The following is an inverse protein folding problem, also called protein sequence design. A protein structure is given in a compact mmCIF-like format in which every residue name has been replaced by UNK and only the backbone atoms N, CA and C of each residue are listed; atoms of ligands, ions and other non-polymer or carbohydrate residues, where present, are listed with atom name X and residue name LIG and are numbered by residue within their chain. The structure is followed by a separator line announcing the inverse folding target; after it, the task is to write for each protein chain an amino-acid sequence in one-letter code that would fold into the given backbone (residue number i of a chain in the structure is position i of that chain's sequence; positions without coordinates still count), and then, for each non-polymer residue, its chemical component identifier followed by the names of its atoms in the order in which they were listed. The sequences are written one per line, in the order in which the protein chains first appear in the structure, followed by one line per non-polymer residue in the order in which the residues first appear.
data_IF_905709416701
#
_entry.id   IF_905709416701
#
_cell.length_a   1.000
_cell.length_b   1.000
_cell.length_c   1.000
_cell.angle_alpha   90.00
_cell.angle_beta   90.00
_cell.angle_gamma   90.00
#
_symmetry.space_group_name_H-M   'P 1'
#
loop_
_entity.id
_entity.type
_entity.pdbx_description
1 polymer ?
#
# COMPACT_ATOMS: atom_id res chain seq x y z
N UNK A 1 5.01 2.39 32.47
CA UNK A 1 3.93 2.98 31.90
C UNK A 1 4.13 3.28 30.30
N UNK A 2 3.29 2.58 29.35
CA UNK A 2 3.27 3.41 28.00
C UNK A 2 3.86 4.79 27.44
N UNK A 3 4.12 5.25 26.91
CA UNK A 3 4.34 6.88 26.46
C UNK A 3 4.03 6.92 25.47
N UNK A 4 2.45 6.98 25.19
CA UNK A 4 2.51 7.27 23.25
C UNK A 4 2.78 8.73 23.17
N UNK A 5 3.88 8.72 21.91
CA UNK A 5 4.70 9.83 21.39
C UNK A 5 3.53 10.57 20.28
N UNK A 6 3.21 11.65 20.68
CA UNK A 6 2.55 12.38 19.71
C UNK A 6 3.84 13.04 18.83
N UNK A 7 3.18 13.27 17.80
CA UNK A 7 4.00 14.04 16.41
C UNK A 7 3.21 14.99 15.86
N UNK A 8 4.17 16.02 15.51
CA UNK A 8 3.57 16.97 14.90
C UNK A 8 3.70 17.49 13.35
N UNK A 9 4.41 16.71 13.08
CA UNK A 9 5.13 16.39 11.10
C UNK A 9 4.98 14.84 10.76
N UNK A 10 5.00 14.51 10.32
CA UNK A 10 5.12 13.10 9.60
C UNK A 10 6.37 13.18 8.88
N UNK A 11 6.77 11.23 9.86
CA UNK A 11 8.18 11.06 9.66
C UNK A 11 8.28 9.79 8.51
N UNK A 12 7.12 9.28 8.24
CA UNK A 12 7.00 7.78 7.65
C UNK A 12 7.06 8.81 5.91
N UNK A 13 8.09 9.12 5.50
CA UNK A 13 8.35 9.22 4.16
C UNK A 13 8.35 8.24 3.03
N UNK A 14 7.50 7.82 2.39
CA UNK A 14 7.54 7.02 1.44
C UNK A 14 8.41 7.16 0.41
N UNK A 15 8.86 8.56 -0.07
CA UNK A 15 9.71 8.55 -1.14
C UNK A 15 10.69 8.67 -1.76
N UNK A 16 11.53 8.44 -0.79
CA UNK A 16 13.19 7.74 -0.90
C UNK A 16 13.16 6.20 -1.26
N UNK A 17 12.07 5.58 -0.21
CA UNK A 17 12.01 4.43 -0.57
C UNK A 17 11.17 3.68 -1.68
N UNK A 18 10.34 4.78 -2.17
CA UNK A 18 9.75 4.02 -3.31
C UNK A 18 11.04 4.55 -5.04
N UNK A 19 11.98 5.30 -4.46
CA UNK A 19 12.63 5.96 -5.48
C UNK A 19 13.77 5.07 -5.29
N UNK A 20 14.25 4.40 -4.26
CA UNK A 20 15.24 3.12 -4.19
C UNK A 20 14.72 1.98 -4.80
N UNK A 21 13.54 1.48 -4.64
CA UNK A 21 12.85 0.45 -5.40
C UNK A 21 12.66 0.57 -7.06
N UNK A 22 12.37 1.92 -7.55
CA UNK A 22 12.32 1.94 -9.05
C UNK A 22 13.90 2.08 -9.59
N UNK A 23 14.88 2.33 -8.43
CA UNK A 23 16.52 2.24 -9.33
C UNK A 23 16.92 0.59 -9.18
N UNK A 24 16.27 0.05 -7.94
CA UNK A 24 16.34 -1.41 -8.04
C UNK A 24 16.57 -1.99 -8.61
N UNK A 25 14.55 -1.76 -9.06
CA UNK A 25 13.49 -2.35 -10.18
C UNK A 25 14.44 -2.29 -11.81
N UNK A 26 14.64 -0.99 -11.85
CA UNK A 26 15.62 -0.49 -13.46
C UNK A 26 16.80 -1.35 -13.24
N UNK A 27 17.55 -1.41 -12.60
CA UNK A 27 19.38 -2.26 -12.38
C UNK A 27 19.09 -3.59 -12.27
N UNK A 28 18.01 -4.35 -11.80
CA UNK A 28 17.90 -5.84 -11.57
C UNK A 28 16.69 -6.50 -12.22
N UNK A 29 16.00 -6.15 -13.35
CA UNK A 29 15.14 -6.27 -14.22
C UNK A 29 15.14 -8.15 -14.11
N UNK A 30 16.47 -8.71 -14.64
CA UNK A 30 16.52 -9.85 -14.89
C UNK A 30 16.61 -10.87 -13.41
N UNK A 31 16.92 -10.29 -12.63
CA UNK A 31 17.55 -11.04 -11.02
C UNK A 31 16.30 -11.52 -10.02
N UNK A 32 14.68 -10.61 -10.35
CA UNK A 32 14.03 -10.29 -9.14
C UNK A 32 12.89 -11.66 -9.49
N UNK A 33 13.11 -12.19 -8.92
CA UNK A 33 12.65 -13.82 -8.42
C UNK A 33 10.61 -13.00 -7.94
N UNK A 34 9.88 -13.82 -8.38
CA UNK A 34 8.24 -13.46 -7.57
C UNK A 34 8.66 -13.40 -6.38
N UNK A 35 9.19 -13.97 -5.51
CA UNK A 35 8.97 -13.41 -3.77
C UNK A 35 9.66 -12.05 -3.43
N UNK A 36 10.79 -11.60 -4.01
CA UNK A 36 11.28 -10.65 -4.47
C UNK A 36 9.86 -9.42 -4.92
N UNK A 37 9.40 -9.62 -5.81
CA UNK A 37 8.33 -8.96 -6.27
C UNK A 37 7.04 -8.97 -4.74
N UNK A 38 6.69 -9.84 -4.97
CA UNK A 38 5.60 -9.95 -3.66
C UNK A 38 5.84 -8.90 -2.28
N UNK A 39 7.14 -9.31 -1.97
CA UNK A 39 7.66 -8.62 -1.15
C UNK A 39 8.05 -6.66 -1.05
N UNK A 40 8.47 -6.49 -2.19
CA UNK A 40 8.27 -5.54 -2.60
C UNK A 40 6.60 -4.42 -2.84
N UNK A 41 5.88 -5.68 -3.46
CA UNK A 41 4.59 -4.77 -3.61
C UNK A 41 4.00 -4.72 -2.19
N UNK A 42 4.26 -5.65 -0.94
CA UNK A 42 3.92 -5.31 0.51
C UNK A 42 4.48 -4.64 1.19
N UNK A 43 5.61 -3.94 1.21
CA UNK A 43 6.72 -2.89 1.04
C UNK A 43 6.00 -1.32 0.39
N UNK A 44 5.63 -1.04 -0.28
CA UNK A 44 4.88 -0.03 -1.46
C UNK A 44 3.80 -0.06 -0.41
N UNK A 45 2.68 -1.10 -0.63
CA UNK A 45 1.76 -0.36 0.04
C UNK A 45 2.02 -0.30 1.46
N UNK A 46 2.19 -1.23 2.03
CA UNK A 46 2.41 -0.97 3.87
C UNK A 46 2.71 0.63 3.86
N UNK A 47 3.91 1.17 3.00
CA UNK A 47 4.58 2.41 3.33
C UNK A 47 3.54 3.64 3.18
N UNK A 48 2.63 3.42 2.19
CA UNK A 48 1.74 4.02 2.04
C UNK A 48 0.88 4.37 2.62
N UNK A 49 0.14 3.39 3.18
CA UNK A 49 -0.74 3.01 4.20
C UNK A 49 -0.66 3.94 5.72
N UNK A 50 1.20 3.59 5.93
CA UNK A 50 1.61 4.21 7.31
C UNK A 50 1.70 5.71 6.97
N UNK A 51 2.15 6.37 6.07
CA UNK A 51 2.53 7.60 6.07
C UNK A 51 0.64 8.55 5.78
N UNK A 52 -0.15 7.35 5.32
CA UNK A 52 -1.31 8.24 5.21
C UNK A 52 -1.66 8.32 6.65
N UNK A 53 -1.72 6.79 7.68
CA UNK A 53 -2.18 6.86 8.64
C UNK A 53 -1.43 7.99 9.75
N UNK A 54 0.10 8.05 9.25
CA UNK A 54 0.57 9.17 10.18
C UNK A 54 0.04 10.96 10.16
N UNK A 55 0.01 10.99 8.72
CA UNK A 55 -1.17 12.45 8.21
C UNK A 55 -2.07 12.82 9.37
N UNK A 56 -3.23 11.59 8.90
CA UNK A 56 -4.61 11.80 9.61
C UNK A 56 -4.40 11.70 11.12
N UNK A 57 -3.59 11.01 11.94
CA UNK A 57 -2.81 11.26 13.55
C UNK A 57 -2.65 12.30 13.21
N UNK A 58 -1.84 12.96 12.93
CA UNK A 58 -1.43 14.55 13.64
C UNK A 58 -2.04 15.61 13.17
N UNK A 59 -3.45 14.89 12.14
CA UNK A 59 -4.06 16.16 12.10
C UNK A 59 -5.52 15.68 13.00
N UNK A 60 -5.31 14.85 14.30
CA UNK A 60 -6.09 14.81 14.95
C UNK A 60 -7.01 13.60 14.94
N UNK A 61 -7.05 12.88 13.93
CA UNK A 61 -7.57 11.74 13.86
C UNK A 61 -7.22 10.34 14.15
N UNK A 62 -7.87 9.72 14.89
CA UNK A 62 -7.47 8.84 16.27
C UNK A 62 -8.09 7.22 15.50
N UNK A 63 -7.60 6.28 15.30
CA UNK A 63 -7.46 4.46 15.65
C UNK A 63 -7.97 3.94 16.29
N UNK A 64 -8.32 3.08 16.84
CA UNK A 64 -8.77 2.17 17.22
C UNK A 64 -8.05 1.24 18.72
N UNK A 65 -6.96 1.50 18.81
CA UNK A 65 -5.87 1.05 20.08
C UNK A 65 -5.63 2.20 21.12
N UNK A 66 -5.16 1.94 22.06
CA UNK A 66 -4.87 2.47 23.61
C UNK A 66 -4.08 4.05 22.28
N UNK A 67 -3.08 3.92 21.79
CA UNK A 67 -2.51 4.95 21.47
C UNK A 67 -2.83 5.44 20.19
N UNK A 68 -3.74 4.79 20.02
CA UNK A 68 -5.12 5.40 19.00
C UNK A 68 -4.38 6.00 17.23
N UNK A 69 -3.15 5.18 17.50
CA UNK A 69 -2.42 4.87 15.80
C UNK A 69 -2.91 3.87 14.99
N UNK A 70 -3.36 2.75 15.58
CA UNK A 70 -3.77 1.67 14.51
C UNK A 70 -5.15 1.85 13.63
N UNK A 71 -4.80 2.16 12.57
CA UNK A 71 -5.95 2.57 11.60
C UNK A 71 -6.65 1.11 10.94
N UNK A 72 -7.52 0.69 10.28
CA UNK A 72 -7.87 -0.12 9.19
C UNK A 72 -7.73 0.09 8.40
N UNK A 73 -7.20 -0.80 6.74
CA UNK A 73 -7.18 -0.39 5.68
C UNK A 73 -8.55 0.09 4.85
N UNK A 74 -9.34 -0.82 5.55
CA UNK A 74 -10.69 -0.17 4.76
C UNK A 74 -11.11 1.14 4.79
N UNK A 75 -10.39 1.85 5.80
CA UNK A 75 -10.33 3.63 6.44
C UNK A 75 -9.82 4.41 5.30
N UNK A 76 -8.80 3.97 5.02
CA UNK A 76 -7.66 4.28 3.47
C UNK A 76 -8.04 3.93 2.88
N UNK A 77 -8.57 2.87 2.06
CA UNK A 77 -9.71 2.51 1.14
C UNK A 77 -10.38 3.52 0.91
N UNK A 78 -11.40 3.66 1.27
CA UNK A 78 -12.48 4.27 1.35
C UNK A 78 -11.87 5.98 0.98
N UNK A 79 -11.31 6.30 1.95
CA UNK A 79 -10.74 7.79 1.74
C UNK A 79 -10.11 8.36 0.37
N UNK A 80 -9.32 7.33 -0.14
CA UNK A 80 -8.69 7.12 -1.09
C UNK A 80 -9.50 6.88 -2.55
N UNK A 81 -10.42 6.86 -2.27
CA UNK A 81 -11.42 6.30 -3.16
C UNK A 81 -12.55 7.66 -3.07
N UNK A 82 -12.68 8.23 -2.05
CA UNK A 82 -13.07 9.47 -2.03
C UNK A 82 -12.55 10.92 -2.69
N UNK A 83 -11.56 10.60 -2.81
CA UNK A 83 -10.11 11.48 -3.45
C UNK A 83 -10.40 10.98 -5.41
N UNK A 84 -11.17 10.29 -6.22
CA UNK A 84 -11.04 9.89 -7.00
C UNK A 84 -9.67 8.78 -7.67
N UNK A 85 -8.89 8.06 -6.30
CA UNK A 85 -7.95 7.10 -6.43
C UNK A 85 -8.79 5.63 -6.95
N UNK A 86 -10.01 5.65 -7.03
CA UNK A 86 -10.26 3.99 -6.64
C UNK A 86 -9.53 2.98 -7.82
N UNK A 87 -8.55 3.52 -8.98
CA UNK A 87 -8.07 2.30 -9.92
C UNK A 87 -6.92 2.14 -8.75
N UNK A 88 -6.19 3.10 -8.59
CA UNK A 88 -5.04 3.01 -8.13
C UNK A 88 -4.81 1.92 -6.68
N UNK A 89 -5.94 2.35 -5.89
CA UNK A 89 -5.89 1.38 -4.88
C UNK A 89 -6.59 0.12 -4.74
N UNK A 90 -7.71 0.03 -5.70
CA UNK A 90 -7.97 -1.32 -6.05
C UNK A 90 -6.88 -2.05 -6.84
N UNK A 91 -6.36 -1.82 -7.63
CA UNK A 91 -4.71 -2.42 -7.64
C UNK A 91 -3.63 -2.92 -6.86
N UNK A 92 -3.39 -1.91 -6.10
CA UNK A 92 -2.70 -1.88 -5.14
C UNK A 92 -3.14 -2.88 -3.65
N UNK A 93 -4.64 -2.58 -3.60
CA UNK A 93 -4.93 -3.80 -2.76
C UNK A 93 -5.12 -5.38 -3.26
N UNK A 94 -5.51 -5.30 -4.29
CA UNK A 94 -5.42 -6.69 -5.36
C UNK A 94 -4.12 -7.37 -5.07
N UNK A 95 -3.02 -6.48 -5.67
CA UNK A 95 -1.55 -7.54 -5.72
C UNK A 95 -1.10 -7.57 -4.50
N UNK A 96 -1.36 -6.59 -3.12
CA UNK A 96 -1.03 -6.94 -1.90
C UNK A 96 -1.77 -8.04 -1.69
N UNK A 97 -3.09 -8.36 -1.89
CA UNK A 97 -3.63 -9.20 -1.24
C UNK A 97 -3.36 -10.97 -1.45
N UNK A 98 -2.79 -10.72 -2.98
CA UNK A 98 -2.10 -11.90 -3.51
C UNK A 98 -0.55 -11.88 -3.16
N UNK A 99 0.09 -11.19 -2.50
CA UNK A 99 1.33 -11.18 -1.94
C UNK A 99 1.67 -11.84 -0.55
N UNK A 100 0.53 -11.72 -0.19
CA UNK A 100 0.75 -12.11 1.41
C UNK A 100 -0.27 -13.75 1.71
N UNK A 101 -1.13 -14.36 1.31
CA UNK A 101 -2.08 -15.29 1.32
C UNK A 101 -2.05 -16.35 0.23
N UNK A 102 -1.26 -16.37 -0.85
CA UNK A 102 -1.04 -16.90 -1.86
C UNK A 102 0.59 -17.56 -2.76
N UNK A 103 0.73 -18.94 -2.46
CA UNK A 103 1.42 -19.68 -2.79
C UNK A 103 1.75 -19.70 -4.22
N UNK A 104 0.45 -19.98 -4.88
CA UNK A 104 0.52 -20.11 -5.92
C UNK A 104 0.64 -18.84 -7.25
N UNK A 105 1.34 -18.76 -8.04
CA UNK A 105 1.19 -18.01 -9.29
C UNK A 105 1.32 -18.20 -10.97
N UNK A 106 0.36 -18.21 -11.55
CA UNK A 106 -0.88 -17.28 -11.17
C UNK A 106 -1.82 -17.70 -10.18
N UNK A 107 -2.74 -17.35 -9.41
CA UNK A 107 -3.70 -17.76 -8.43
C UNK A 107 -5.05 -16.97 -8.51
N UNK A 108 -5.87 -17.38 -7.49
CA UNK A 108 -7.23 -16.81 -7.80
C UNK A 108 -7.41 -16.47 -6.28
N UNK A 109 -7.62 -14.65 -5.98
CA UNK A 109 -7.85 -14.05 -5.08
C UNK A 109 -9.34 -13.56 -4.58
N UNK A 110 -9.61 -14.11 -3.52
CA UNK A 110 -11.00 -13.16 -2.74
C UNK A 110 -10.74 -11.39 -2.28
N UNK A 111 -11.23 -10.52 -2.64
CA UNK A 111 -11.23 -9.50 -1.92
C UNK A 111 -12.25 -9.58 -0.71
N UNK A 112 -11.85 -8.63 0.51
CA UNK A 112 -12.40 -9.01 1.73
C UNK A 112 -12.61 -7.63 2.37
N UNK A 113 -12.33 -6.62 1.52
CA UNK A 113 -12.44 -5.35 1.86
C UNK A 113 -13.67 -5.21 1.71
N UNK A 114 -14.35 -4.26 2.91
CA UNK A 114 -16.04 -4.02 1.72
C UNK A 114 -16.36 -3.02 0.49
N UNK A 115 -15.11 -2.22 0.44
CA UNK A 115 -15.60 -1.81 -0.69
C UNK A 115 -15.23 -2.63 -2.03
N UNK A 116 -14.64 -3.78 -2.09
CA UNK A 116 -14.85 -4.82 -3.05
C UNK A 116 -14.79 -6.54 -2.68
N UNK A 117 -16.29 -6.20 -2.03
CA UNK A 117 -16.11 -7.74 -0.80
C UNK A 117 -16.96 -8.85 -1.84
N UNK A 118 -16.00 -9.71 -1.61
CA UNK A 118 -16.58 -11.00 -2.35
C UNK A 118 -16.00 -10.81 -4.29
N UNK A 119 -15.38 -9.71 -4.67
CA UNK A 119 -14.79 -10.03 -6.07
C UNK A 119 -13.71 -10.82 -5.89
N UNK A 120 -14.15 -11.73 -6.91
CA UNK A 120 -13.01 -12.93 -7.29
C UNK A 120 -11.93 -12.61 -8.37
N UNK A 121 -10.45 -12.57 -8.29
CA UNK A 121 -10.25 -12.65 -9.85
C UNK A 121 -8.67 -13.62 -9.77
N UNK A 122 -8.43 -13.42 -11.09
CA UNK A 122 -7.14 -14.54 -11.40
C UNK A 122 -5.99 -13.32 -11.53
N UNK A 123 -5.31 -13.58 -10.78
CA UNK A 123 -3.66 -12.48 -10.30
C UNK A 123 -2.82 -13.40 -10.95
N UNK A 124 -1.45 -12.93 -11.43
CA UNK A 124 0.00 -13.03 -11.89
C UNK A 124 0.60 -12.30 -11.43
N UNK A 125 1.75 -12.69 -10.58
CA UNK A 125 2.57 -11.29 -10.08
C UNK A 125 3.79 -11.91 -11.05
N UNK A 126 4.10 -10.58 -12.01
CA UNK A 126 5.43 -10.83 -12.71
C UNK A 126 6.06 -9.34 -12.51
N UNK A 127 6.49 -8.82 -13.36
CA UNK A 127 7.53 -7.66 -13.72
C UNK A 127 6.93 -6.65 -14.16
N UNK A 128 6.31 -6.93 -14.82
CA UNK A 128 5.10 -5.72 -15.53
C UNK A 128 4.22 -5.38 -14.72
N UNK A 129 3.37 -6.55 -14.00
CA UNK A 129 2.93 -6.09 -12.89
C UNK A 129 3.51 -5.11 -11.54
N UNK A 130 4.58 -5.17 -11.56
CA UNK A 130 5.32 -4.23 -10.48
C UNK A 130 5.24 -2.85 -11.22
N UNK A 131 5.91 -2.51 -11.90
CA UNK A 131 6.29 -1.57 -13.00
C UNK A 131 4.36 -1.03 -12.82
N UNK A 132 3.44 -1.54 -12.81
CA UNK A 132 2.35 -0.71 -13.28
C UNK A 132 2.03 -0.14 -11.56
N UNK A 133 2.54 -1.08 -10.48
CA UNK A 133 2.25 -0.96 -8.82
C UNK A 133 3.30 0.59 -8.74
N UNK A 134 4.05 0.33 -9.39
CA UNK A 134 4.94 1.99 -8.98
C UNK A 134 4.44 2.84 -9.42
N UNK A 135 4.11 2.80 -10.64
CA UNK A 135 3.32 4.23 -11.08
C UNK A 135 1.96 4.33 -10.38
N UNK A 136 1.47 3.57 -9.98
CA UNK A 136 0.12 3.76 -9.24
C UNK A 136 0.76 4.23 -7.83
N UNK A 137 1.67 4.01 -7.56
CA UNK A 137 1.67 4.39 -5.95
C UNK A 137 2.62 6.13 -6.23
N UNK A 138 3.15 5.97 -6.99
CA UNK A 138 3.78 7.53 -7.17
C UNK A 138 2.45 8.35 -7.68
N UNK A 139 1.59 8.20 -8.33
CA UNK A 139 0.31 8.82 -8.34
C UNK A 139 -0.37 9.11 -6.69
N UNK A 140 -0.64 7.68 -6.48
CA UNK A 140 -1.21 7.71 -4.83
C UNK A 140 -0.04 8.82 -3.51
N UNK A 141 1.01 8.56 -3.59
CA UNK A 141 1.67 9.48 -3.30
C UNK A 141 1.81 11.02 -3.08
N UNK A 142 1.73 11.44 -5.09
CA UNK A 142 1.31 12.40 -4.98
C UNK A 142 0.04 13.22 -4.73
N UNK A 143 -1.26 12.35 -4.43
CA UNK A 143 -2.55 12.88 -4.07
C UNK A 143 -2.20 12.87 -2.27
N UNK A 144 -1.38 11.94 -1.66
CA UNK A 144 -1.20 12.17 -0.18
C UNK A 144 -0.47 13.16 0.22
N UNK A 145 0.36 13.31 -1.13
CA UNK A 145 1.39 14.84 -0.17
C UNK A 145 0.63 15.84 -0.42
N UNK A 146 -0.35 16.37 -1.67
CA UNK A 146 -1.13 17.60 -1.42
C UNK A 146 -2.59 17.07 -0.13
N UNK A 147 -2.76 15.96 0.32
CA UNK A 147 -3.87 15.74 1.56
C UNK A 147 -3.54 16.57 2.65
#
# INVERSE_FOLDING_TARGET
MYRCIRRDQPRLKPHELLSLIENYTAKYRGTLNEVMIKRIISMIYLSLFNYWAEKIYIRGGRGEDFCQDMFRYSQFHREMISHGLDHAMFVLYEYRTASDHYILNPTYIELKDPNWKGIRISVEINFNVLLEILKLSRELLKALDEY
#
